data_IF_792994921401
#
_entry.id   IF_792994921401
#
_cell.length_a   1.000
_cell.length_b   1.000
_cell.length_c   1.000
_cell.angle_alpha   90.00
_cell.angle_beta   90.00
_cell.angle_gamma   90.00
#
_symmetry.space_group_name_H-M   'P 1'
#
loop_
_entity.id
_entity.type
_entity.pdbx_description
1 polymer ?
#
# COMPACT_ATOMS: atom_id res chain seq x y z
N UNK A 1 -2.99 12.54 -17.83
CA UNK A 1 -3.38 13.17 -17.59
C UNK A 1 -3.84 13.66 -18.31
N UNK A 2 -5.28 13.96 -18.77
CA UNK A 2 -6.18 14.91 -19.69
C UNK A 2 -7.17 15.95 -18.64
N UNK A 3 -7.64 16.74 -19.37
CA UNK A 3 -8.98 17.55 -19.06
C UNK A 3 -9.81 17.55 -19.76
N UNK A 4 -10.88 17.69 -19.54
CA UNK A 4 -12.37 17.35 -20.56
C UNK A 4 -12.87 18.24 -21.16
N UNK A 5 -13.53 18.78 -22.04
CA UNK A 5 -14.05 19.81 -22.72
C UNK A 5 -15.73 20.02 -21.55
N UNK A 6 -15.95 21.40 -21.42
CA UNK A 6 -16.89 22.03 -20.70
C UNK A 6 -16.57 23.42 -19.66
N UNK A 7 -17.92 23.09 -19.01
CA UNK A 7 -17.75 24.91 -18.45
C UNK A 7 -17.37 24.08 -16.67
N UNK A 8 -16.18 24.93 -16.57
CA UNK A 8 -15.81 24.74 -15.09
C UNK A 8 -16.41 25.95 -14.22
N UNK A 9 -16.63 25.68 -13.64
CA UNK A 9 -16.81 27.06 -11.85
C UNK A 9 -15.67 27.46 -11.11
N UNK A 10 -15.23 28.23 -10.93
CA UNK A 10 -14.00 29.03 -10.00
C UNK A 10 -15.25 29.47 -9.30
N UNK A 11 -14.67 28.61 -7.70
CA UNK A 11 -15.15 29.42 -6.61
C UNK A 11 -14.22 29.68 -6.06
N UNK A 12 -14.46 30.80 -5.65
CA UNK A 12 -13.65 31.24 -4.08
C UNK A 12 -14.11 31.87 -2.91
N UNK A 13 -13.78 31.39 -2.04
CA UNK A 13 -14.44 31.24 -0.70
C UNK A 13 -13.33 31.11 0.40
N UNK A 14 -14.12 31.67 1.71
CA UNK A 14 -13.57 31.29 3.11
C UNK A 14 -13.84 29.52 3.43
N UNK A 15 -14.24 28.60 3.23
CA UNK A 15 -14.65 27.64 2.98
C UNK A 15 -15.46 26.91 1.99
N UNK A 16 -15.74 25.66 1.62
CA UNK A 16 -16.91 25.09 0.71
C UNK A 16 -18.18 25.35 0.81
N UNK A 17 -18.74 25.91 1.95
CA UNK A 17 -19.70 26.02 2.52
C UNK A 17 -20.14 27.96 2.79
N UNK A 18 -19.05 28.55 2.49
CA UNK A 18 -19.23 30.24 2.63
C UNK A 18 -18.05 30.89 0.92
N UNK A 19 -18.48 30.69 -0.06
CA UNK A 19 -18.44 30.93 -1.39
C UNK A 19 -19.01 32.30 -1.63
N UNK A 20 -17.82 33.45 -1.77
CA UNK A 20 -18.66 35.02 -2.27
C UNK A 20 -17.85 35.03 -3.72
N UNK A 21 -17.18 34.31 -4.30
CA UNK A 21 -17.06 34.96 -5.87
C UNK A 21 -17.38 33.68 -6.47
N UNK A 22 -17.51 33.43 -7.72
CA UNK A 22 -18.04 32.37 -8.70
C UNK A 22 -17.84 33.33 -9.93
N UNK A 23 -16.68 32.39 -10.89
CA UNK A 23 -16.68 32.67 -12.01
C UNK A 23 -16.91 31.33 -13.05
N UNK A 24 -17.40 31.49 -14.13
CA UNK A 24 -17.27 30.18 -15.15
C UNK A 24 -16.42 30.92 -16.37
N UNK A 25 -15.41 29.56 -16.50
CA UNK A 25 -14.88 29.43 -18.10
C UNK A 25 -14.93 27.88 -18.10
N UNK A 26 -15.25 28.11 -19.90
CA UNK A 26 -14.94 27.01 -20.77
C UNK A 26 -13.71 26.48 -20.93
N UNK A 27 -13.13 25.16 -21.15
CA UNK A 27 -12.24 24.71 -21.31
C UNK A 27 -12.43 24.05 -22.37
N UNK A 28 -11.42 23.84 -23.04
CA UNK A 28 -11.48 23.00 -24.37
C UNK A 28 -10.08 21.57 -24.35
N UNK A 29 -10.46 20.60 -24.69
CA UNK A 29 -9.56 19.61 -24.26
C UNK A 29 -8.93 19.45 -25.47
N UNK A 30 -7.38 19.24 -25.27
CA UNK A 30 -6.71 18.86 -26.30
C UNK A 30 -6.65 17.93 -26.66
N UNK A 31 -7.57 16.82 -26.45
CA UNK A 31 -7.56 15.32 -26.81
C UNK A 31 -8.76 14.79 -26.67
N UNK A 32 -8.85 14.03 -27.97
CA UNK A 32 -10.49 13.71 -27.76
C UNK A 32 -10.40 12.35 -26.63
N UNK A 33 -10.62 12.14 -25.44
CA UNK A 33 -10.49 11.45 -24.56
C UNK A 33 -11.85 10.63 -24.32
N UNK A 34 -12.12 9.58 -25.05
CA UNK A 34 -13.43 8.33 -24.82
C UNK A 34 -13.55 8.01 -23.36
N UNK A 35 -14.66 8.83 -22.68
CA UNK A 35 -14.80 8.83 -21.29
C UNK A 35 -16.03 7.18 -21.23
N UNK A 36 -15.18 5.70 -20.59
CA UNK A 36 -16.03 4.94 -20.49
C UNK A 36 -17.30 4.74 -19.91
N UNK A 37 -18.37 3.92 -20.72
CA UNK A 37 -19.69 4.10 -19.93
C UNK A 37 -19.38 2.47 -19.58
N UNK A 38 -19.77 2.64 -18.21
CA UNK A 38 -19.91 1.52 -17.48
C UNK A 38 -21.05 1.15 -17.42
N UNK A 39 -22.43 2.27 -17.46
CA UNK A 39 -23.37 1.94 -16.72
C UNK A 39 -24.08 0.59 -17.28
N UNK A 40 -23.52 -0.22 -18.19
CA UNK A 40 -23.92 -1.63 -18.27
C UNK A 40 -22.94 -2.96 -17.53
N UNK A 41 -21.76 -2.47 -17.84
CA UNK A 41 -20.71 -3.11 -17.28
C UNK A 41 -20.45 -3.52 -15.79
N UNK A 42 -20.68 -2.56 -15.09
CA UNK A 42 -20.51 -2.38 -13.52
C UNK A 42 -21.48 -1.11 -13.24
N UNK A 43 -22.76 -1.78 -13.02
CA UNK A 43 -23.73 -0.56 -12.82
C UNK A 43 -23.64 -0.47 -11.52
N UNK A 44 -23.85 -1.28 -10.35
CA UNK A 44 -23.00 -1.12 -8.97
C UNK A 44 -22.62 0.42 -8.41
N UNK A 45 -21.56 0.77 -9.70
CA UNK A 45 -20.99 2.31 -9.57
C UNK A 45 -21.74 3.02 -9.58
N UNK A 46 -23.16 3.29 -10.38
CA UNK A 46 -24.52 3.96 -10.87
C UNK A 46 -24.99 4.23 -9.50
N UNK A 47 -25.17 3.49 -9.00
CA UNK A 47 -26.37 3.40 -8.29
C UNK A 47 -26.05 3.22 -6.18
N UNK A 48 -24.46 3.56 -6.40
CA UNK A 48 -23.99 3.62 -5.18
C UNK A 48 -24.17 2.82 -3.97
N UNK A 49 -24.35 1.33 -4.56
CA UNK A 49 -24.24 0.47 -3.68
C UNK A 49 -23.02 -0.50 -4.08
N UNK A 50 -21.81 0.18 -3.33
CA UNK A 50 -20.73 -0.33 -3.21
C UNK A 50 -20.26 -1.48 -2.54
N UNK A 51 -21.17 -1.76 -1.58
CA UNK A 51 -21.54 -3.15 -1.00
C UNK A 51 -21.22 -4.43 -1.43
N UNK A 52 -21.79 -4.38 -2.71
CA UNK A 52 -22.09 -5.62 -3.54
C UNK A 52 -21.60 -5.98 -4.61
N UNK A 53 -20.46 -5.34 -5.13
CA UNK A 53 -19.70 -5.05 -6.36
C UNK A 53 -18.94 -6.53 -6.19
N UNK A 54 -19.42 -6.82 -7.65
CA UNK A 54 -19.33 -7.97 -8.13
C UNK A 54 -17.61 -8.47 -8.86
N UNK A 55 -17.05 -9.07 -8.70
CA UNK A 55 -15.49 -9.77 -8.94
C UNK A 55 -15.53 -9.10 -10.87
N UNK A 56 -16.62 -9.43 -11.69
CA UNK A 56 -16.67 -9.20 -12.73
C UNK A 56 -17.07 -7.40 -12.74
N UNK A 57 -18.18 -6.62 -12.71
CA UNK A 57 -17.67 -5.35 -12.38
C UNK A 57 -16.63 -4.70 -12.07
N UNK A 58 -16.29 -5.02 -10.75
CA UNK A 58 -14.70 -4.63 -10.54
C UNK A 58 -13.85 -4.50 -11.68
N UNK A 59 -13.66 -6.00 -12.68
CA UNK A 59 -12.79 -6.28 -13.64
C UNK A 59 -12.87 -5.39 -14.86
N UNK A 60 -14.47 -5.23 -14.77
CA UNK A 60 -14.35 -4.11 -15.83
C UNK A 60 -14.04 -2.53 -16.04
N UNK A 61 -14.38 -2.30 -14.58
CA UNK A 61 -13.66 -1.23 -14.42
C UNK A 61 -12.22 -1.12 -14.81
N UNK A 62 -11.38 -2.03 -13.84
CA UNK A 62 -10.42 -2.22 -13.67
C UNK A 62 -9.71 -2.15 -14.92
N UNK A 63 -9.99 -2.89 -15.78
CA UNK A 63 -10.04 -3.26 -17.27
C UNK A 63 -8.43 -3.93 -17.68
N UNK A 64 -8.17 -4.77 -16.99
CA UNK A 64 -7.50 -5.83 -16.49
C UNK A 64 -8.23 -7.66 -15.72
N UNK A 65 -7.12 -8.21 -15.91
CA UNK A 65 -7.40 -9.86 -15.26
C UNK A 65 -7.10 -9.22 -13.86
N UNK A 66 -8.04 -10.13 -13.04
CA UNK A 66 -7.61 -9.39 -11.36
C UNK A 66 -6.19 -10.51 -10.97
N UNK A 67 -5.44 -10.28 -10.41
CA UNK A 67 -4.38 -10.80 -9.83
C UNK A 67 -4.83 -12.11 -9.10
N UNK A 68 -4.23 -13.13 -9.25
CA UNK A 68 -4.89 -14.07 -7.88
C UNK A 68 -5.21 -13.87 -6.37
N UNK A 69 -6.17 -13.99 -5.77
CA UNK A 69 -6.68 -13.59 -4.59
C UNK A 69 -5.48 -14.28 -3.76
N UNK A 70 -5.14 -15.55 -4.22
CA UNK A 70 -3.51 -16.21 -3.27
C UNK A 70 -2.27 -16.24 -3.69
N UNK A 71 -1.33 -15.97 -2.85
CA UNK A 71 -0.13 -15.50 -3.41
C UNK A 71 0.66 -16.82 -4.17
N UNK A 72 1.05 -16.65 -5.57
CA UNK A 72 2.11 -17.67 -5.87
C UNK A 72 3.04 -17.69 -5.08
N UNK A 73 3.65 -18.55 -4.94
CA UNK A 73 4.64 -19.44 -3.32
C UNK A 73 6.19 -19.44 -4.71
N UNK A 74 5.88 -19.37 -6.01
CA UNK A 74 7.23 -19.20 -6.91
C UNK A 74 7.74 -17.95 -7.39
N UNK A 75 6.48 -16.91 -6.89
CA UNK A 75 6.85 -15.46 -7.14
C UNK A 75 8.19 -14.96 -6.23
N UNK A 76 8.96 -14.14 -7.09
CA UNK A 76 9.61 -13.18 -6.16
C UNK A 76 9.19 -12.78 -4.88
N UNK A 77 10.06 -12.81 -3.87
CA UNK A 77 9.87 -12.51 -2.57
C UNK A 77 10.15 -11.21 -2.41
N UNK A 78 9.22 -9.87 -2.46
CA UNK A 78 9.54 -8.48 -2.21
C UNK A 78 9.06 -7.64 -1.15
N UNK A 79 9.16 -6.38 -1.30
CA UNK A 79 8.68 -5.72 -0.49
C UNK A 79 7.26 -5.63 -0.13
N UNK A 80 6.29 -5.41 -1.07
CA UNK A 80 4.66 -6.17 -0.56
C UNK A 80 4.64 -7.71 0.25
N UNK A 81 5.45 -8.60 -0.08
CA UNK A 81 5.56 -9.71 1.44
C UNK A 81 5.01 -9.41 2.75
N UNK A 82 4.43 -9.93 2.93
CA UNK A 82 4.19 -10.20 4.66
C UNK A 82 4.99 -11.28 5.19
N UNK A 83 5.44 -11.19 6.72
CA UNK A 83 6.28 -11.88 7.61
C UNK A 83 5.12 -13.55 7.60
N UNK A 84 3.95 -13.44 7.25
CA UNK A 84 2.90 -14.49 7.10
C UNK A 84 3.52 -15.33 5.67
N UNK A 85 3.79 -14.68 4.90
CA UNK A 85 4.01 -15.31 3.26
C UNK A 85 5.26 -16.12 3.24
N UNK A 86 6.17 -15.69 4.51
CA UNK A 86 7.74 -16.70 4.56
C UNK A 86 7.46 -17.55 5.80
N UNK A 87 6.08 -17.86 6.09
CA UNK A 87 6.07 -18.83 7.53
C UNK A 87 6.58 -20.17 6.74
N UNK A 88 6.78 -20.80 5.93
CA UNK A 88 7.19 -21.68 4.87
C UNK A 88 8.40 -21.84 5.17
N UNK A 89 9.82 -21.05 5.25
CA UNK A 89 10.98 -20.97 5.66
C UNK A 89 11.08 -20.87 6.86
N UNK A 90 12.54 -21.42 7.11
CA UNK A 90 13.33 -21.83 8.11
C UNK A 90 13.11 -20.57 9.37
N UNK A 91 13.47 -19.62 9.11
CA UNK A 91 13.78 -18.64 9.89
C UNK A 91 12.64 -17.92 9.86
N UNK A 92 11.77 -17.12 8.75
CA UNK A 92 10.61 -16.52 8.23
C UNK A 92 9.09 -17.23 9.62
N UNK A 93 9.65 -18.72 9.26
CA UNK A 93 8.51 -19.67 10.35
C UNK A 93 8.83 -19.56 11.48
N UNK A 94 10.26 -18.89 11.61
CA UNK A 94 10.32 -18.70 13.29
C UNK A 94 10.00 -17.87 14.23
N UNK A 95 10.72 -16.92 13.32
CA UNK A 95 10.31 -15.43 13.47
C UNK A 95 8.91 -15.02 13.61
N UNK A 96 7.53 -15.73 12.69
CA UNK A 96 6.40 -15.51 12.66
C UNK A 96 5.85 -16.40 13.57
N UNK A 97 6.34 -17.79 13.83
CA UNK A 97 5.80 -18.30 15.47
C UNK A 97 5.83 -17.72 16.59
N UNK A 98 6.95 -16.64 16.85
CA UNK A 98 7.44 -16.13 17.79
C UNK A 98 6.59 -14.70 17.77
N UNK A 99 6.11 -13.72 16.77
CA UNK A 99 5.73 -12.63 16.62
C UNK A 99 3.97 -12.91 17.34
N UNK A 100 3.13 -14.30 16.44
CA UNK A 100 2.56 -15.02 17.16
C UNK A 100 2.31 -15.04 18.27
N UNK A 101 3.48 -15.41 19.31
CA UNK A 101 3.53 -16.56 20.73
C UNK A 101 3.54 -15.30 21.43
N UNK A 102 4.24 -14.11 21.00
CA UNK A 102 4.02 -12.43 21.79
C UNK A 102 2.79 -11.71 21.59
N UNK A 103 2.57 -11.32 20.73
CA UNK A 103 1.35 -10.53 20.55
C UNK A 103 -0.32 -11.31 20.17
N UNK A 104 -0.46 -12.65 19.78
CA UNK A 104 -1.45 -13.09 19.60
C UNK A 104 -1.81 -13.09 18.66
N UNK A 105 -2.40 -14.17 17.88
CA UNK A 105 -2.93 -14.47 16.63
C UNK A 105 -3.94 -13.99 16.15
N UNK A 106 -4.95 -13.72 17.12
CA UNK A 106 -6.25 -13.43 17.27
C UNK A 106 -6.49 -11.90 17.47
N UNK A 107 -5.38 -11.00 17.47
CA UNK A 107 -5.03 -9.65 18.56
C UNK A 107 -4.52 -9.00 16.97
N UNK A 108 -5.38 -7.51 16.97
CA UNK A 108 -4.87 -6.71 15.64
C UNK A 108 -3.21 -6.42 16.18
N UNK A 109 -2.41 -6.36 17.08
CA UNK A 109 -1.22 -6.48 16.63
C UNK A 109 -0.38 -7.30 16.22
N UNK A 110 -1.28 -9.00 16.20
CA UNK A 110 -0.55 -9.88 15.76
C UNK A 110 -0.36 -9.81 14.27
N UNK A 111 -1.79 -9.76 13.75
CA UNK A 111 -2.43 -8.97 12.62
C UNK A 111 -1.41 -7.99 11.97
N UNK A 112 -1.10 -7.08 12.77
CA UNK A 112 -0.05 -6.13 11.92
C UNK A 112 1.10 -6.24 11.86
N UNK A 113 1.54 -7.09 12.94
CA UNK A 113 3.13 -7.52 12.50
C UNK A 113 3.24 -8.69 11.45
N UNK A 114 2.10 -9.42 11.11
CA UNK A 114 2.26 -10.38 10.51
C UNK A 114 2.16 -10.43 8.85
N UNK A 115 1.21 -9.43 9.18
CA UNK A 115 0.14 -9.87 7.87
C UNK A 115 0.08 -8.26 7.09
N UNK A 116 0.96 -6.95 7.58
CA UNK A 116 1.28 -5.98 6.91
C UNK A 116 2.53 -6.32 5.95
N UNK A 117 2.41 -5.65 4.95
CA UNK A 117 3.45 -5.67 3.86
C UNK A 117 4.53 -5.13 4.53
N UNK A 118 6.09 -5.61 4.31
CA UNK A 118 7.26 -5.36 4.75
C UNK A 118 7.28 -3.88 4.87
N UNK A 119 7.48 -3.27 3.27
CA UNK A 119 6.99 -1.88 3.30
C UNK A 119 6.63 -0.71 3.59
N UNK A 120 5.59 -1.24 4.61
CA UNK A 120 4.94 -1.02 5.68
C UNK A 120 5.47 -0.58 6.83
N UNK A 121 6.30 -1.30 7.15
CA UNK A 121 7.75 -1.11 8.38
C UNK A 121 8.52 0.22 8.11
N UNK A 122 9.04 0.43 6.99
CA UNK A 122 9.72 1.69 6.57
C UNK A 122 8.97 2.85 6.77
N UNK A 123 7.44 3.03 6.30
CA UNK A 123 6.67 3.38 6.52
C UNK A 123 6.61 4.24 7.83
N UNK A 124 5.81 3.73 8.41
CA UNK A 124 5.48 3.40 9.63
C UNK A 124 6.23 3.46 11.13
N UNK A 125 7.84 3.14 10.78
CA UNK A 125 8.79 3.17 11.67
C UNK A 125 9.08 4.36 12.03
N UNK A 126 8.86 5.85 11.38
CA UNK A 126 9.30 7.21 11.21
C UNK A 126 11.25 7.06 11.02
N UNK A 127 11.32 6.19 10.17
CA UNK A 127 12.55 6.18 9.79
C UNK A 127 13.65 5.61 10.60
N UNK A 128 13.26 5.06 11.43
CA UNK A 128 14.08 3.83 12.42
C UNK A 128 14.17 2.58 11.88
N UNK A 129 13.34 2.35 10.74
CA UNK A 129 13.32 1.20 9.75
C UNK A 129 14.02 1.40 8.59
N UNK A 130 15.10 0.96 8.03
CA UNK A 130 15.49 2.03 6.44
C UNK A 130 15.26 0.52 5.90
N UNK A 131 15.46 0.89 4.22
CA UNK A 131 15.32 0.25 3.09
C UNK A 131 16.33 -1.01 2.88
N UNK A 132 17.93 -0.39 3.51
CA UNK A 132 18.05 -1.52 3.59
C UNK A 132 17.93 -2.74 4.52
N UNK A 133 17.59 -2.60 5.40
CA UNK A 133 16.89 -3.26 6.87
C UNK A 133 16.15 -4.29 6.47
N UNK A 134 14.91 -3.88 5.49
CA UNK A 134 13.89 -4.38 4.90
C UNK A 134 14.48 -5.14 4.13
N UNK A 135 15.74 -4.79 3.32
CA UNK A 135 16.20 -5.80 2.08
C UNK A 135 16.86 -6.99 3.23
N UNK A 136 17.95 -6.85 4.08
CA UNK A 136 17.69 -7.61 5.10
C UNK A 136 17.03 -8.61 5.40
N UNK A 137 16.40 -7.98 6.40
CA UNK A 137 15.09 -8.79 6.93
C UNK A 137 14.17 -9.72 5.41
N UNK A 138 14.24 -9.34 4.41
CA UNK A 138 14.48 -10.34 3.06
C UNK A 138 15.22 -11.26 3.20
N UNK A 139 16.19 -11.54 3.24
CA UNK A 139 17.13 -12.31 3.12
C UNK A 139 17.16 -12.95 3.80
N UNK A 140 16.48 -13.12 5.49
CA UNK A 140 16.66 -13.56 6.21
C UNK A 140 15.33 -14.59 6.15
N UNK A 141 13.95 -13.74 6.05
CA UNK A 141 12.95 -14.80 5.72
C UNK A 141 12.41 -15.30 5.02
N UNK A 142 13.14 -15.16 3.50
CA UNK A 142 12.78 -16.08 2.34
C UNK A 142 13.62 -16.68 1.86
N UNK A 143 15.15 -16.25 2.09
CA UNK A 143 16.33 -17.29 1.79
C UNK A 143 17.14 -17.87 2.82
N UNK A 144 16.42 -17.84 3.62
CA UNK A 144 17.33 -18.83 5.07
C UNK A 144 18.72 -17.89 5.41
N UNK A 145 19.03 -16.65 5.20
CA UNK A 145 20.44 -16.50 4.49
C UNK A 145 20.47 -15.50 6.20
N UNK A 146 20.53 -16.17 6.71
CA UNK A 146 20.33 -15.15 8.35
C UNK A 146 21.49 -14.46 8.56
N UNK A 147 22.66 -14.94 8.77
CA UNK A 147 24.01 -14.49 8.56
C UNK A 147 23.68 -13.34 7.26
N UNK A 148 23.58 -13.31 6.33
CA UNK A 148 24.07 -11.90 5.09
C UNK A 148 22.78 -10.95 5.49
N UNK A 149 21.32 -11.63 6.03
CA UNK A 149 20.34 -10.76 6.46
C UNK A 149 21.16 -9.44 7.24
N UNK A 150 21.41 -10.54 8.48
CA UNK A 150 22.03 -9.75 9.72
C UNK A 150 23.03 -8.40 9.52
N UNK A 151 23.99 -8.94 8.50
CA UNK A 151 25.14 -7.89 8.56
C UNK A 151 24.58 -7.07 7.51
N UNK A 152 23.43 -7.08 6.41
CA UNK A 152 22.68 -6.01 5.73
C UNK A 152 21.66 -5.10 7.19
N UNK A 153 21.41 -5.76 7.88
CA UNK A 153 20.30 -4.72 8.66
C UNK A 153 21.54 -3.86 9.80
N UNK A 154 22.73 -4.58 10.14
CA UNK A 154 23.66 -3.68 10.92
C UNK A 154 24.32 -2.73 10.15
N UNK A 155 24.01 -2.94 8.28
CA UNK A 155 24.39 -1.50 8.10
C UNK A 155 23.87 -0.34 8.02
N UNK A 156 22.53 -0.27 8.13
CA UNK A 156 21.11 0.75 8.70
C UNK A 156 21.50 1.33 10.59
N UNK A 157 22.03 0.47 11.07
CA UNK A 157 21.91 1.19 12.23
C UNK A 157 22.47 2.41 12.03
N UNK A 158 23.70 2.71 12.18
CA UNK A 158 23.78 4.31 11.96
C UNK A 158 23.33 5.21 11.48
N UNK A 159 22.17 5.07 10.47
CA UNK A 159 21.24 6.10 9.81
C UNK A 159 20.01 6.10 11.12
N UNK A 160 19.39 4.57 11.82
CA UNK A 160 18.62 4.64 13.10
C UNK A 160 19.18 5.59 14.08
N UNK A 161 20.76 5.31 14.39
CA UNK A 161 20.71 6.36 15.51
C UNK A 161 20.99 7.49 15.43
N UNK A 162 21.01 7.92 14.26
CA UNK A 162 21.21 9.69 13.60
C UNK A 162 19.52 9.95 13.76
N UNK A 163 18.77 9.14 13.09
CA UNK A 163 17.13 9.62 13.41
C UNK A 163 16.68 9.56 14.70
N UNK A 164 17.10 8.34 15.48
CA UNK A 164 16.88 8.57 16.95
C UNK A 164 17.39 10.09 17.76
N UNK A 165 18.12 10.29 17.41
CA UNK A 165 18.86 11.61 17.89
C UNK A 165 17.77 12.73 17.53
N UNK A 166 17.39 12.66 16.35
CA UNK A 166 16.58 13.38 15.76
C UNK A 166 15.42 13.91 16.32
N UNK A 167 14.12 12.86 16.51
CA UNK A 167 13.07 12.53 17.31
C UNK A 167 13.10 12.75 18.62
N UNK A 168 14.70 13.03 19.24
CA UNK A 168 14.42 13.54 20.77
C UNK A 168 14.07 15.35 21.04
N UNK A 169 14.26 15.65 19.37
CA UNK A 169 14.64 17.28 19.46
C UNK A 169 13.17 18.08 19.04
N UNK A 170 11.97 16.98 18.81
CA UNK A 170 10.53 17.04 18.73
C UNK A 170 9.64 17.14 20.38
#
# INVERSE_FOLDING_TARGET
WHVESGDFKILVGASSRDIRLEASVYVESTVDAKVPDYSKTAPCYYGANIMNVSADEFKAVYGKELPPSVRDKNAPFTLLNTIEDAQDSKWGGRIYRLLIKMLGADTMAGAVATQLPIKNFISMSFGLFSPEMAEGLILILHEDKLGAGLKVIFKGIPNLIKNLGKLKQI
#
